data_IF_813600267321
#
_entry.id   IF_813600267321
#
_cell.length_a   1.000
_cell.length_b   1.000
_cell.length_c   1.000
_cell.angle_alpha   90.00
_cell.angle_beta   90.00
_cell.angle_gamma   90.00
#
_symmetry.space_group_name_H-M   'P 1'
#
loop_
_entity.id
_entity.type
_entity.pdbx_description
1 polymer ?
#
# COMPACT_ATOMS: atom_id res chain seq x y z
N UNK A 1 13.01 7.55 23.03
CA UNK A 1 11.68 6.85 22.60
C UNK A 1 12.73 6.32 21.30
N UNK A 2 12.63 4.61 21.37
CA UNK A 2 13.08 3.54 20.04
C UNK A 2 12.14 3.72 19.31
N UNK A 3 12.90 4.35 17.88
CA UNK A 3 11.91 4.15 16.69
C UNK A 3 11.87 2.68 16.15
N UNK A 4 12.73 2.18 16.29
CA UNK A 4 13.02 0.59 16.23
C UNK A 4 11.72 -0.32 16.76
N UNK A 5 11.56 0.00 17.65
CA UNK A 5 10.44 -0.59 18.11
C UNK A 5 9.18 -0.24 18.19
N UNK A 6 8.88 1.13 17.73
CA UNK A 6 7.82 1.35 16.84
C UNK A 6 7.58 0.69 15.66
N UNK A 7 8.70 1.00 15.39
CA UNK A 7 8.31 0.43 13.92
C UNK A 7 7.90 -1.12 14.06
N UNK A 8 8.96 -2.16 15.07
CA UNK A 8 8.29 -3.39 15.46
C UNK A 8 6.69 -3.74 15.69
N UNK A 9 6.43 -2.81 16.51
CA UNK A 9 4.98 -3.11 16.95
C UNK A 9 3.61 -2.57 15.98
N UNK A 10 4.21 -1.44 14.47
CA UNK A 10 3.58 -1.60 14.05
C UNK A 10 3.36 -2.83 13.25
N UNK A 11 4.05 -3.32 13.30
CA UNK A 11 4.73 -4.98 11.70
C UNK A 11 4.18 -5.56 12.87
N UNK A 12 4.18 -5.97 14.28
CA UNK A 12 3.21 -6.79 14.93
C UNK A 12 2.14 -6.87 14.96
N UNK A 13 1.32 -5.61 15.14
CA UNK A 13 0.16 -4.82 14.97
C UNK A 13 -0.85 -5.18 13.48
N UNK A 14 -0.38 -4.58 12.43
CA UNK A 14 -0.55 -5.08 11.12
C UNK A 14 -0.58 -6.28 10.77
N UNK A 15 0.08 -7.28 10.88
CA UNK A 15 0.55 -8.46 10.61
C UNK A 15 1.58 -8.73 9.73
N UNK A 16 2.21 -9.60 9.42
CA UNK A 16 2.79 -9.93 8.04
C UNK A 16 2.54 -9.74 6.71
N UNK A 17 0.60 -9.85 6.29
CA UNK A 17 0.36 -9.59 4.95
C UNK A 17 0.13 -8.05 5.00
N UNK A 18 0.22 -6.98 5.86
CA UNK A 18 0.59 -5.44 5.68
C UNK A 18 1.93 -5.47 5.70
N UNK A 19 2.64 -5.87 5.95
CA UNK A 19 4.23 -5.94 5.61
C UNK A 19 4.62 -6.25 3.94
N UNK A 20 3.63 -7.33 4.04
CA UNK A 20 4.08 -7.87 2.45
C UNK A 20 3.52 -6.84 0.91
N UNK A 21 2.34 -6.57 1.46
CA UNK A 21 1.34 -5.31 0.69
C UNK A 21 2.19 -4.50 0.52
N UNK A 22 2.83 -3.90 1.57
CA UNK A 22 3.92 -2.86 1.63
C UNK A 22 4.91 -2.94 0.87
N UNK A 23 5.91 -4.28 0.95
CA UNK A 23 7.08 -4.42 -0.02
C UNK A 23 6.81 -4.68 -1.36
N UNK A 24 5.48 -5.72 -1.63
CA UNK A 24 4.60 -5.17 -3.46
C UNK A 24 4.61 -3.92 -3.64
N UNK A 25 3.91 -3.20 -2.90
CA UNK A 25 3.67 -1.87 -3.37
C UNK A 25 4.64 -1.06 -3.65
N UNK A 26 5.60 -0.92 -2.99
CA UNK A 26 6.83 -0.23 -2.78
C UNK A 26 7.59 -0.68 -4.50
N UNK A 27 7.74 -1.87 -4.37
CA UNK A 27 8.70 -1.95 -5.89
C UNK A 27 7.55 -1.73 -7.21
N UNK A 28 6.20 -2.21 -6.95
CA UNK A 28 5.48 -1.34 -8.30
C UNK A 28 5.66 -0.12 -8.45
N UNK A 29 5.70 0.71 -6.61
CA UNK A 29 6.09 2.32 -7.40
C UNK A 29 7.41 2.22 -7.92
N UNK A 30 8.47 1.69 -7.75
CA UNK A 30 9.74 1.82 -7.95
C UNK A 30 9.52 1.74 -9.79
N UNK A 31 9.12 0.51 -10.09
CA UNK A 31 8.68 0.31 -11.79
C UNK A 31 7.86 1.23 -12.37
N UNK A 32 6.74 1.93 -12.06
CA UNK A 32 5.77 3.20 -12.18
C UNK A 32 6.72 4.06 -12.90
N UNK A 33 7.64 4.66 -11.39
CA UNK A 33 8.22 5.41 -11.48
C UNK A 33 9.46 5.64 -12.12
N UNK A 34 10.15 4.68 -12.79
CA UNK A 34 11.04 4.59 -14.30
C UNK A 34 10.88 4.67 -14.98
N UNK A 35 9.84 5.98 -15.39
CA UNK A 35 9.40 6.18 -16.51
C UNK A 35 10.26 6.52 -17.32
N UNK A 36 10.02 5.32 -18.93
CA UNK A 36 11.01 5.71 -19.89
C UNK A 36 10.71 7.44 -20.67
N UNK A 37 11.72 8.25 -21.33
CA UNK A 37 11.22 9.56 -22.35
C UNK A 37 9.37 9.25 -22.47
N UNK A 38 9.04 10.49 -22.51
CA UNK A 38 7.85 10.82 -23.09
C UNK A 38 7.37 10.54 -24.81
N UNK A 39 8.40 9.80 -25.23
CA UNK A 39 8.56 9.55 -27.07
C UNK A 39 8.42 8.07 -27.08
N UNK A 40 8.55 7.20 -25.49
CA UNK A 40 9.11 5.65 -25.97
C UNK A 40 8.21 5.30 -24.76
N UNK A 41 7.19 5.82 -23.96
CA UNK A 41 5.87 5.48 -23.16
C UNK A 41 4.58 4.57 -24.04
N UNK A 42 4.96 3.50 -24.52
CA UNK A 42 3.60 2.62 -25.10
C UNK A 42 2.55 1.73 -24.06
N UNK A 43 2.55 2.74 -23.45
CA UNK A 43 0.65 2.38 -22.09
C UNK A 43 -0.34 3.06 -23.40
N UNK A 44 -1.73 2.65 -23.31
CA UNK A 44 -2.52 3.05 -23.85
C UNK A 44 -2.97 3.27 -22.36
N UNK A 45 -3.97 4.75 -23.19
CA UNK A 45 -4.86 5.29 -22.36
C UNK A 45 -5.61 4.56 -20.98
N UNK A 46 -5.90 3.37 -21.11
CA UNK A 46 -6.68 2.26 -20.27
C UNK A 46 -5.70 1.76 -19.60
N UNK A 47 -4.52 1.09 -19.50
CA UNK A 47 -3.52 1.12 -18.77
C UNK A 47 -2.87 1.69 -18.17
N UNK A 48 -2.91 3.07 -18.38
CA UNK A 48 -2.62 4.32 -17.58
C UNK A 48 -3.32 4.71 -16.75
N UNK A 49 -4.43 4.72 -17.04
CA UNK A 49 -5.54 4.63 -15.68
C UNK A 49 -5.71 3.90 -15.05
N UNK A 50 -5.65 2.69 -15.11
CA UNK A 50 -5.68 1.46 -14.19
C UNK A 50 -4.55 1.45 -12.83
N UNK A 51 -3.20 1.91 -13.76
CA UNK A 51 -1.76 2.03 -13.02
C UNK A 51 -2.00 3.42 -12.18
N UNK A 52 -2.58 4.52 -12.48
CA UNK A 52 -2.98 5.59 -11.44
C UNK A 52 -4.05 5.73 -10.57
N UNK A 53 -4.71 4.92 -11.12
CA UNK A 53 -6.15 4.51 -9.87
C UNK A 53 -5.01 3.12 -8.65
N UNK A 54 -4.46 2.33 -9.03
CA UNK A 54 -3.86 1.11 -8.56
C UNK A 54 -2.72 2.15 -7.67
N UNK A 55 -2.01 2.82 -7.87
CA UNK A 55 -1.05 3.66 -7.05
C UNK A 55 -1.71 4.60 -6.35
N UNK A 56 -2.47 5.15 -6.03
CA UNK A 56 -3.21 5.69 -5.28
C UNK A 56 -4.06 5.21 -4.54
N UNK A 57 -4.93 3.87 -4.79
CA UNK A 57 -5.80 3.40 -4.04
C UNK A 57 -5.05 2.42 -3.30
N UNK A 58 -3.89 1.49 -3.69
CA UNK A 58 -3.00 0.95 -2.69
C UNK A 58 -2.44 1.13 -1.63
N UNK A 59 -1.56 2.92 -1.38
CA UNK A 59 -1.29 3.63 -0.54
C UNK A 59 -2.32 3.57 0.43
N UNK A 60 -3.69 4.28 0.02
CA UNK A 60 -4.25 4.43 0.82
C UNK A 60 -5.46 2.98 1.45
N UNK A 61 -5.47 2.15 0.95
CA UNK A 61 -5.34 0.57 1.64
C UNK A 61 -4.70 0.20 2.89
N UNK A 62 -3.91 0.54 2.39
CA UNK A 62 -2.70 -0.29 3.12
C UNK A 62 -2.46 1.47 4.72
N UNK A 63 -2.90 2.72 4.21
CA UNK A 63 -3.29 3.17 4.94
C UNK A 63 -4.41 2.81 6.15
N UNK A 64 -5.49 2.80 5.55
CA UNK A 64 -6.65 2.14 6.26
C UNK A 64 -6.21 0.76 7.05
N UNK A 65 -5.71 0.02 6.98
CA UNK A 65 -5.20 -1.01 7.32
C UNK A 65 -4.32 -1.01 8.64
N UNK A 66 -3.01 -0.26 8.29
CA UNK A 66 -2.61 0.16 9.32
C UNK A 66 -2.74 0.99 10.42
N UNK A 67 -3.86 1.86 10.01
CA UNK A 67 -4.87 2.78 10.90
C UNK A 67 -5.46 2.09 11.75
N UNK A 68 -6.51 0.78 11.13
CA UNK A 68 -7.32 -0.01 12.04
C UNK A 68 -6.39 -1.08 13.03
N UNK A 69 -5.25 -1.37 12.63
CA UNK A 69 -4.26 -2.00 13.55
C UNK A 69 -3.79 -1.00 14.77
N UNK A 70 -3.15 -0.25 14.35
CA UNK A 70 -2.96 0.84 15.73
C UNK A 70 -4.07 1.83 16.03
N UNK A 71 -5.32 1.68 15.76
CA UNK A 71 -6.58 2.54 16.64
C UNK A 71 -6.06 2.82 18.14
N UNK A 72 -5.86 2.16 18.54
CA UNK A 72 -5.69 1.61 19.86
C UNK A 72 -4.55 2.51 20.84
N UNK A 73 -3.58 2.80 19.55
CA UNK A 73 -2.22 2.97 20.01
C UNK A 73 -2.90 4.26 20.11
N UNK A 74 -1.38 5.34 21.07
CA UNK A 74 -1.31 6.47 21.00
C UNK A 74 -1.15 7.10 20.04
N UNK A 75 -1.09 8.43 20.11
CA UNK A 75 -0.37 9.67 18.49
C UNK A 75 0.82 9.10 17.77
N UNK A 76 1.74 8.57 18.73
CA UNK A 76 3.08 8.12 18.03
C UNK A 76 2.56 7.01 16.98
N UNK A 77 1.66 6.04 17.56
CA UNK A 77 1.49 5.14 16.72
C UNK A 77 0.97 5.59 14.76
N UNK A 78 -0.20 6.31 15.08
CA UNK A 78 -0.67 6.75 14.28
C UNK A 78 0.61 7.75 13.61
N UNK A 79 1.54 8.88 13.91
CA UNK A 79 2.26 8.95 13.24
C UNK A 79 3.44 8.30 12.50
N UNK A 80 3.69 6.75 12.91
CA UNK A 80 4.39 6.17 12.25
C UNK A 80 3.56 4.95 10.88
N UNK A 81 2.19 5.10 11.53
CA UNK A 81 1.54 5.04 9.66
C UNK A 81 1.94 5.61 8.59
N UNK A 82 1.27 7.19 9.42
CA UNK A 82 1.77 8.08 8.36
C UNK A 82 3.23 8.21 7.30
N UNK A 83 4.08 8.26 8.73
CA UNK A 83 5.45 8.22 7.77
C UNK A 83 5.15 7.19 7.22
N UNK A 84 4.87 6.14 7.24
CA UNK A 84 5.35 4.32 6.47
C UNK A 84 4.61 4.80 4.80
N UNK A 85 3.69 5.66 5.16
CA UNK A 85 3.09 5.67 4.00
C UNK A 85 3.75 7.12 3.01
N UNK A 86 4.31 7.93 3.79
CA UNK A 86 5.06 8.84 2.98
C UNK A 86 6.69 8.13 2.12
N UNK A 87 7.03 7.29 3.48
CA UNK A 87 8.20 6.42 3.03
C UNK A 87 7.82 6.02 1.58
N UNK A 88 6.69 4.80 1.56
CA UNK A 88 5.98 4.50 0.70
C UNK A 88 5.68 5.07 -0.64
N UNK A 89 5.59 6.56 -0.73
CA UNK A 89 5.40 7.22 -2.26
C UNK A 89 6.69 8.30 -2.11
N UNK A 90 7.91 8.30 -1.39
CA UNK A 90 8.54 9.19 -1.77
C UNK A 90 9.82 8.56 -1.65
N UNK A 91 9.85 7.28 -1.41
CA UNK A 91 11.38 6.18 -1.66
C UNK A 91 11.46 5.78 -3.16
N UNK A 92 10.39 5.49 -3.27
CA UNK A 92 10.53 4.18 -4.64
C UNK A 92 10.31 5.57 -6.00
N UNK A 93 9.71 6.31 -5.71
CA UNK A 93 9.43 7.69 -6.37
C UNK A 93 10.72 7.97 -7.01
N UNK A 94 11.76 8.22 -6.17
CA UNK A 94 12.91 8.80 -6.51
C UNK A 94 13.96 7.78 -6.74
N UNK A 95 13.77 6.80 -6.29
CA UNK A 95 14.72 4.91 -6.85
C UNK A 95 14.52 5.09 -7.77
N UNK A 96 12.67 4.86 -8.34
CA UNK A 96 12.75 4.69 -9.72
C UNK A 96 13.00 5.73 -10.88
N UNK A 97 13.44 6.67 -10.48
CA UNK A 97 13.33 8.34 -11.16
C UNK A 97 14.86 8.24 -11.60
N UNK A 98 15.57 7.83 -10.67
CA UNK A 98 17.17 7.47 -10.43
C UNK A 98 17.75 6.51 -11.80
N UNK A 99 16.98 5.23 -11.23
CA UNK A 99 17.23 4.06 -12.59
C UNK A 99 16.88 4.24 -13.61
N UNK A 100 15.38 4.92 -13.81
CA UNK A 100 15.23 5.49 -15.69
C UNK A 100 16.03 6.61 -15.65
N UNK A 101 16.81 6.91 -15.18
CA UNK A 101 18.08 8.07 -15.70
C UNK A 101 20.03 7.30 -15.87
N UNK A 102 19.83 6.31 -14.89
CA UNK A 102 21.13 6.09 -14.98
C UNK A 102 21.48 4.84 -16.03
N UNK A 103 20.02 3.96 -15.53
CA UNK A 103 20.03 2.40 -16.53
C UNK A 103 18.77 2.50 -17.74
N UNK A 104 18.17 3.21 -18.71
CA UNK A 104 17.35 3.82 -19.33
C UNK A 104 16.67 1.98 -19.65
N UNK A 105 17.67 0.90 -20.11
CA UNK A 105 17.38 -0.42 -20.17
C UNK A 105 16.78 -0.96 -19.80
N UNK A 106 17.16 -0.76 -18.61
CA UNK A 106 16.31 -1.51 -17.06
C UNK A 106 15.41 -0.85 -16.99
N UNK A 107 14.99 0.25 -16.73
CA UNK A 107 13.92 1.60 -16.13
C UNK A 107 12.89 1.37 -17.32
N UNK A 108 12.90 0.94 -18.51
CA UNK A 108 12.21 0.36 -19.61
C UNK A 108 11.59 -0.94 -19.53
N UNK A 109 12.18 -2.35 -18.80
CA UNK A 109 12.02 -3.31 -18.32
C UNK A 109 10.83 -3.34 -17.27
N UNK A 110 11.56 -2.49 -16.19
CA UNK A 110 10.68 -2.38 -14.86
C UNK A 110 9.20 -1.49 -14.80
N UNK A 111 9.20 -0.23 -15.87
CA UNK A 111 8.28 0.03 -16.35
C UNK A 111 7.12 -0.62 -17.21
N UNK A 112 7.12 -1.96 -18.05
CA UNK A 112 6.92 -3.06 -18.70
C UNK A 112 6.61 -3.76 -17.79
N UNK A 113 6.37 -3.85 -16.68
CA UNK A 113 6.03 -5.15 -15.76
C UNK A 113 4.81 -4.17 -14.60
N UNK A 114 5.31 -2.72 -14.49
CA UNK A 114 4.71 -1.98 -13.56
C UNK A 114 3.42 -2.24 -13.21
N UNK A 115 2.42 -2.48 -14.31
CA UNK A 115 0.84 -2.68 -14.81
C UNK A 115 0.68 -4.06 -13.96
N UNK A 116 1.73 -5.19 -14.10
CA UNK A 116 1.43 -6.51 -13.37
C UNK A 116 1.48 -6.48 -12.21
N UNK A 117 2.44 -5.40 -11.53
CA UNK A 117 3.05 -5.09 -10.05
C UNK A 117 2.05 -4.35 -9.67
N UNK A 118 1.65 -3.38 -10.05
CA UNK A 118 0.63 -2.36 -9.74
C UNK A 118 -1.10 -3.50 -9.20
N UNK A 119 -1.36 -4.15 -10.09
CA UNK A 119 -2.15 -4.71 -9.90
C UNK A 119 -2.22 -5.67 -9.05
N UNK A 120 -0.78 -6.91 -8.97
CA UNK A 120 -0.84 -7.57 -7.73
C UNK A 120 -0.82 -6.77 -6.62
N UNK A 121 0.12 -5.68 -6.17
CA UNK A 121 -0.04 -4.61 -5.19
C UNK A 121 -1.63 -4.27 -4.54
N UNK A 122 -2.22 -4.21 -5.59
CA UNK A 122 -3.62 -3.59 -5.07
C UNK A 122 -4.29 -4.50 -4.58
N UNK A 123 -4.63 -5.64 -5.32
CA UNK A 123 -5.60 -7.07 -5.16
C UNK A 123 -4.93 -7.43 -3.69
N UNK A 124 -3.33 -7.27 -3.34
CA UNK A 124 -3.00 -7.91 -2.41
C UNK A 124 -3.38 -6.96 -1.26
N UNK A 125 -3.26 -5.65 -0.91
CA UNK A 125 -3.61 -4.65 -0.18
C UNK A 125 -5.31 -4.98 -0.11
N UNK A 126 -6.23 -5.15 -1.10
CA UNK A 126 -7.54 -5.39 -0.94
C UNK A 126 -7.54 -6.70 0.46
N UNK A 127 -7.35 -7.18 -0.46
CA UNK A 127 -7.19 -8.61 0.97
C UNK A 127 -6.69 -8.67 2.03
N UNK A 128 -5.58 -7.85 2.29
CA UNK A 128 -4.94 -7.81 3.62
C UNK A 128 -6.17 -6.76 4.33
N UNK A 129 -6.38 -6.04 3.54
CA UNK A 129 -8.11 -4.71 4.27
C UNK A 129 -8.98 -5.25 4.39
N UNK A 130 -9.56 -6.47 3.93
CA UNK A 130 -11.17 -6.86 4.26
C UNK A 130 -10.90 -7.50 4.75
N UNK A 131 -10.04 -8.25 5.44
CA UNK A 131 -10.17 -9.54 6.26
C UNK A 131 -10.45 -8.82 7.94
N UNK A 132 -9.95 -7.71 8.54
CA UNK A 132 -10.15 -6.59 9.50
C UNK A 132 -11.70 -6.35 9.30
N UNK A 133 -11.53 -6.03 7.95
CA UNK A 133 -13.21 -5.31 7.94
C UNK A 133 -14.63 -6.16 8.00
N UNK A 134 -14.23 -6.78 7.23
CA UNK A 134 -15.52 -8.26 7.77
C UNK A 134 -15.47 -8.69 8.99
N UNK A 135 -14.41 -8.65 10.17
CA UNK A 135 -14.28 -9.06 10.95
C UNK A 135 -15.10 -8.21 11.98
N UNK A 136 -14.74 -6.82 11.95
CA UNK A 136 -15.51 -5.85 12.80
C UNK A 136 -17.19 -5.99 12.00
N UNK A 137 -17.01 -6.01 10.86
CA UNK A 137 -19.18 -6.08 10.42
C UNK A 137 -19.48 -7.01 11.01
N UNK A 138 -18.75 -8.38 11.02
CA UNK A 138 -19.58 -9.46 12.22
C UNK A 138 -19.47 -8.82 13.72
N UNK A 139 -19.29 -8.53 14.03
CA UNK A 139 -19.04 -8.26 15.54
C UNK A 139 -20.10 -7.10 15.22
N UNK A 140 -20.25 -5.73 14.66
CA UNK A 140 -20.92 -4.71 14.84
C UNK A 140 -22.38 -5.39 14.75
N UNK A 141 -22.98 -6.07 13.91
CA UNK A 141 -24.23 -7.11 13.22
C UNK A 141 -24.58 -8.23 14.80
N UNK A 142 -23.50 -8.94 15.37
CA UNK A 142 -23.81 -9.72 16.80
C UNK A 142 -24.24 -8.99 17.77
N UNK A 143 -23.59 -7.05 18.44
CA UNK A 143 -23.67 -6.58 19.36
C UNK A 143 -25.26 -5.83 18.93
N UNK A 144 -25.95 -5.52 17.62
CA UNK A 144 -26.97 -5.27 17.10
C UNK A 144 -27.84 -5.76 17.52
N UNK A 145 -28.00 -7.20 17.40
CA UNK A 145 -29.21 -8.89 17.64
C UNK A 145 -28.85 -9.05 18.33
N UNK A 146 -28.14 -9.05 19.34
CA UNK A 146 -28.13 -9.12 20.68
C UNK A 146 -29.22 -7.90 21.78
N UNK A 147 -28.58 -6.88 21.15
CA UNK A 147 -29.21 -5.80 22.02
C UNK A 147 -30.99 -5.61 21.00
N UNK A 148 -30.95 -6.43 20.08
CA UNK A 148 -32.69 -6.34 19.60
C UNK A 148 -33.30 -7.50 20.56
N UNK A 149 -32.10 -8.85 20.48
CA UNK A 149 -33.24 -9.69 21.57
C UNK A 149 -33.81 -9.49 22.89
N UNK A 150 -32.68 -8.75 23.49
CA UNK A 150 -32.74 -7.94 24.87
C UNK A 150 -34.10 -7.18 24.90
N UNK A 151 -34.71 -6.57 24.59
CA UNK A 151 -35.60 -6.06 24.23
C UNK A 151 -37.38 -6.56 24.13
#
# INVERSE_FOLDING_TARGET
MNIGALIGELFEHAGEGWAYAYALAFVAMIADSAKPKASEARHGRILGAVLIAANLITPFLLFVAGFWAVRDGGFIAWAVVVAAIFVLILVPGFIGWFVGAVAPNAGRLFFGIAPVLACAALAFAVYVTWAPVSAALETYVLQHLISAAAK
#
